data_IF_942541751340
#
_entry.id   IF_942541751340
#
_cell.length_a   1.000
_cell.length_b   1.000
_cell.length_c   1.000
_cell.angle_alpha   90.00
_cell.angle_beta   90.00
_cell.angle_gamma   90.00
#
_symmetry.space_group_name_H-M   'P 1'
#
loop_
_entity.id
_entity.type
_entity.pdbx_description
1 polymer ?
#
# COMPACT_ATOMS: atom_id res chain seq x y z
N UNK A 1 -20.70 -10.05 -21.18
CA UNK A 1 -20.08 -8.55 -21.17
C UNK A 1 -18.42 -8.90 -21.21
N UNK A 2 -17.66 -8.19 -22.26
CA UNK A 2 -15.90 -8.66 -21.90
C UNK A 2 -15.49 -7.43 -21.53
N UNK A 3 -16.37 -6.42 -21.68
CA UNK A 3 -15.69 -4.77 -20.90
C UNK A 3 -15.43 -5.03 -19.12
N UNK A 4 -15.82 -5.61 -18.77
CA UNK A 4 -15.96 -6.34 -16.98
C UNK A 4 -14.67 -6.42 -16.97
N UNK A 5 -14.44 -7.67 -17.39
CA UNK A 5 -12.71 -7.90 -17.40
C UNK A 5 -12.01 -6.87 -17.12
N UNK A 6 -11.95 -5.98 -18.34
CA UNK A 6 -11.13 -5.00 -19.03
C UNK A 6 -10.91 -4.25 -17.94
N UNK A 7 -12.28 -3.35 -17.62
CA UNK A 7 -11.96 -2.60 -16.50
C UNK A 7 -11.21 -3.34 -14.80
N UNK A 8 -11.74 -4.05 -15.29
CA UNK A 8 -10.98 -4.71 -13.43
C UNK A 8 -9.49 -4.78 -13.89
N UNK A 9 -9.21 -5.29 -15.06
CA UNK A 9 -7.58 -5.39 -14.79
C UNK A 9 -7.05 -4.13 -14.61
N UNK A 10 -8.10 -2.80 -15.41
CA UNK A 10 -7.31 -1.69 -15.33
C UNK A 10 -7.25 -1.29 -14.05
N UNK A 11 -8.23 -1.56 -13.08
CA UNK A 11 -8.21 -0.64 -11.47
C UNK A 11 -7.14 -1.59 -11.41
N UNK A 12 -6.61 -2.43 -11.36
CA UNK A 12 -6.08 -3.62 -10.20
C UNK A 12 -4.79 -2.72 -10.96
N UNK A 13 -4.28 -2.11 -12.35
CA UNK A 13 -2.92 -2.21 -12.46
C UNK A 13 -2.81 -0.63 -12.44
N UNK A 14 -4.00 0.63 -11.98
CA UNK A 14 -3.51 1.27 -10.94
C UNK A 14 -3.68 1.55 -9.62
N UNK A 15 -4.35 0.49 -9.19
CA UNK A 15 -3.55 0.38 -7.55
C UNK A 15 -2.36 -0.31 -7.39
N UNK A 16 -1.95 -0.73 -8.34
CA UNK A 16 -0.41 -1.26 -8.04
C UNK A 16 0.71 -0.07 -8.28
N UNK A 17 0.38 0.41 -9.09
CA UNK A 17 0.44 1.88 -9.72
C UNK A 17 0.79 2.98 -8.17
N UNK A 18 -0.31 3.11 -8.14
CA UNK A 18 -0.42 3.84 -7.05
C UNK A 18 -0.03 3.28 -5.41
N UNK A 19 0.13 2.28 -5.48
CA UNK A 19 0.82 1.54 -3.96
C UNK A 19 2.30 1.88 -4.35
N UNK A 20 2.85 1.57 -5.85
CA UNK A 20 4.34 1.89 -6.05
C UNK A 20 4.88 3.23 -5.88
N UNK A 21 4.01 4.32 -6.34
CA UNK A 21 4.51 6.13 -6.48
C UNK A 21 4.77 6.09 -4.79
N UNK A 22 3.24 5.09 -3.99
CA UNK A 22 3.54 5.76 -2.33
C UNK A 22 4.46 4.92 -1.98
N UNK A 23 4.79 4.07 -1.59
CA UNK A 23 5.99 3.24 -1.51
C UNK A 23 7.08 4.23 -2.02
N UNK A 24 7.23 4.77 -3.10
CA UNK A 24 8.79 5.92 -3.49
C UNK A 24 8.88 6.99 -2.66
N UNK A 25 7.65 7.75 -2.69
CA UNK A 25 7.64 8.74 -1.68
C UNK A 25 7.78 8.27 -0.02
N UNK A 26 7.52 7.32 0.08
CA UNK A 26 8.03 7.16 1.85
C UNK A 26 9.63 6.99 1.55
N UNK A 27 10.26 6.16 0.53
CA UNK A 27 11.61 5.93 0.71
C UNK A 27 11.97 7.38 0.22
N UNK A 28 11.63 8.14 -0.17
CA UNK A 28 12.42 9.53 -0.23
C UNK A 28 12.11 10.43 0.65
N UNK A 29 10.67 9.92 1.64
CA UNK A 29 10.97 10.79 2.71
C UNK A 29 11.56 10.44 3.67
N UNK A 30 11.79 9.13 3.90
CA UNK A 30 13.33 9.01 4.91
C UNK A 30 14.52 9.07 4.63
N UNK A 31 14.69 9.41 2.89
CA UNK A 31 16.06 10.06 2.73
C UNK A 31 15.92 11.75 2.72
N UNK A 32 14.61 12.51 2.83
CA UNK A 32 14.84 13.66 3.22
C UNK A 32 14.86 13.74 5.03
N UNK A 33 15.08 13.04 5.67
CA UNK A 33 14.97 13.08 7.12
C UNK A 33 13.17 13.42 7.96
N UNK A 34 11.88 12.72 6.69
CA UNK A 34 10.54 13.59 7.34
C UNK A 34 10.73 12.61 8.51
N UNK A 35 9.45 12.68 9.30
CA UNK A 35 8.61 12.48 10.53
C UNK A 35 8.60 10.94 10.17
N UNK A 36 8.70 9.96 11.09
CA UNK A 36 8.06 8.54 11.08
C UNK A 36 6.13 8.65 10.75
N UNK A 37 5.35 9.92 11.12
CA UNK A 37 3.94 10.25 11.13
C UNK A 37 3.77 10.12 9.64
N UNK A 38 4.52 11.01 8.58
CA UNK A 38 4.71 11.42 7.43
C UNK A 38 4.63 9.61 6.37
N UNK A 39 5.81 9.16 6.70
CA UNK A 39 6.02 8.11 6.26
C UNK A 39 4.93 7.33 6.78
N UNK A 40 4.44 6.72 8.01
CA UNK A 40 3.60 5.95 8.16
C UNK A 40 2.33 6.54 7.20
N UNK A 41 2.30 7.67 7.05
CA UNK A 41 0.64 7.83 6.13
C UNK A 41 1.02 7.43 4.69
N UNK A 42 2.29 7.57 3.85
CA UNK A 42 2.32 6.53 2.75
C UNK A 42 2.46 5.59 2.86
N UNK A 43 2.92 4.65 3.25
CA UNK A 43 2.84 3.37 3.48
C UNK A 43 1.68 2.65 3.66
N UNK A 44 0.91 3.32 4.67
CA UNK A 44 -0.99 2.99 4.52
C UNK A 44 -1.55 3.18 3.81
N UNK A 45 -1.37 4.31 2.72
CA UNK A 45 -2.22 4.48 1.35
C UNK A 45 -1.57 3.03 0.47
N UNK A 46 -0.40 2.94 0.38
CA UNK A 46 0.08 1.64 -0.17
C UNK A 46 -0.32 1.03 -0.18
N UNK A 47 -0.45 0.67 1.37
CA UNK A 47 -1.13 -1.06 1.98
C UNK A 47 -2.47 -0.70 1.41
N UNK A 48 -3.22 0.20 1.59
CA UNK A 48 -4.76 0.58 1.21
C UNK A 48 -5.13 -0.11 0.07
N UNK A 49 -4.19 0.75 -1.34
CA UNK A 49 -4.19 0.11 -2.15
C UNK A 49 -4.36 -1.13 -2.85
N UNK A 50 -3.29 -1.74 -2.41
CA UNK A 50 -2.89 -3.11 -2.32
C UNK A 50 -4.04 -4.26 -1.83
N UNK A 51 -4.62 -3.69 -0.35
CA UNK A 51 -5.74 -4.49 -0.46
C UNK A 51 -6.95 -4.33 -1.20
N UNK A 52 -7.65 -3.23 -1.39
CA UNK A 52 -8.35 -2.98 -2.64
C UNK A 52 -8.36 -3.83 -3.79
N UNK A 53 -7.04 -4.53 -4.07
CA UNK A 53 -7.26 -5.75 -4.80
C UNK A 53 -8.04 -6.93 -4.64
N UNK A 54 -8.01 -7.35 -2.94
CA UNK A 54 -8.55 -8.68 -2.16
C UNK A 54 -10.05 -8.25 -2.02
N UNK A 55 -10.74 -6.64 -2.03
CA UNK A 55 -12.05 -5.79 -1.73
C UNK A 55 -11.35 -5.57 0.13
N UNK A 56 -10.30 -6.12 0.72
CA UNK A 56 -9.79 -5.52 1.81
C UNK A 56 -10.05 -4.17 2.11
N UNK A 57 -9.73 -3.84 3.28
CA UNK A 57 -9.44 -2.73 4.19
C UNK A 57 -7.94 -2.70 4.81
N UNK A 58 -7.27 -1.46 4.91
CA UNK A 58 -5.79 -1.37 5.34
C UNK A 58 -6.46 -0.63 6.78
N UNK A 59 -6.99 -2.11 8.09
CA UNK A 59 -7.37 -1.60 9.30
C UNK A 59 -6.05 -2.05 10.02
N UNK A 60 -5.76 -1.03 10.85
CA UNK A 60 -5.16 -1.53 12.30
C UNK A 60 -4.67 -2.91 12.45
N UNK A 61 -5.21 -3.76 12.49
CA UNK A 61 -5.45 -4.86 12.47
C UNK A 61 -4.42 -5.41 11.80
N UNK A 62 -5.21 -5.70 10.56
CA UNK A 62 -4.42 -6.49 9.44
C UNK A 62 -3.17 -5.50 9.31
N UNK A 63 -2.74 -4.32 9.47
CA UNK A 63 -1.49 -3.68 8.98
C UNK A 63 -0.38 -4.61 10.31
N UNK A 64 -0.67 -4.30 11.59
CA UNK A 64 -0.21 -5.09 12.35
C UNK A 64 0.50 -6.48 12.30
N UNK A 65 -1.11 -7.47 11.76
CA UNK A 65 -0.65 -8.57 11.41
C UNK A 65 0.35 -9.06 10.39
N UNK A 66 0.57 -8.14 9.34
CA UNK A 66 1.57 -7.91 7.97
C UNK A 66 2.80 -7.86 8.58
N UNK A 67 2.30 -6.23 9.24
CA UNK A 67 4.55 -6.12 9.83
C UNK A 67 4.84 -7.12 11.16
N UNK A 68 3.98 -8.07 12.13
CA UNK A 68 4.43 -8.92 12.80
C UNK A 68 4.84 -10.39 12.15
N UNK A 69 4.55 -10.58 11.11
CA UNK A 69 4.72 -11.88 10.13
C UNK A 69 6.46 -11.63 9.63
N UNK A 70 6.50 -10.40 9.38
CA UNK A 70 8.22 -10.20 8.96
C UNK A 70 8.84 -9.91 9.73
N UNK A 71 9.05 -9.86 11.22
CA UNK A 71 9.78 -9.64 12.77
C UNK A 71 10.98 -9.03 12.36
N UNK A 72 10.55 -8.03 11.72
CA UNK A 72 11.44 -7.02 11.58
C UNK A 72 12.37 -7.06 13.17
N UNK A 73 13.48 -7.20 12.99
CA UNK A 73 14.12 -6.78 14.25
C UNK A 73 14.97 -7.96 14.97
N UNK A 74 14.33 -8.88 14.54
CA UNK A 74 14.36 -10.24 15.11
C UNK A 74 15.69 -11.08 14.95
#
# INVERSE_FOLDING_TARGET
DTSAPMLANMRQRQNCQNARENIISAIDSVNMGMTYDAINVMCDCAADELLSLTGEKATEQVVNNIFSKFCVGK
#
